data_IF_809335852429
#
_entry.id   IF_809335852429
#
_cell.length_a   1.000
_cell.length_b   1.000
_cell.length_c   1.000
_cell.angle_alpha   90.00
_cell.angle_beta   90.00
_cell.angle_gamma   90.00
#
_symmetry.space_group_name_H-M   'P 1'
#
loop_
_entity.id
_entity.type
_entity.pdbx_description
1 polymer ?
#
# COMPACT_ATOMS: atom_id res chain seq x y z
N UNK A 1 41.03 -29.34 -55.23
CA UNK A 1 40.53 -28.75 -53.78
C UNK A 1 39.92 -29.73 -52.96
N UNK A 2 40.16 -30.65 -52.16
CA UNK A 2 39.28 -31.19 -51.48
C UNK A 2 37.57 -30.72 -51.14
N UNK A 3 36.56 -31.48 -51.82
CA UNK A 3 35.33 -30.79 -51.56
C UNK A 3 34.36 -31.07 -50.17
N UNK A 4 33.92 -30.18 -49.69
CA UNK A 4 33.39 -30.59 -48.50
C UNK A 4 31.91 -31.03 -48.12
N UNK A 5 31.90 -32.08 -48.03
CA UNK A 5 30.66 -33.12 -48.12
C UNK A 5 30.10 -33.53 -46.85
N UNK A 6 28.96 -33.54 -46.36
CA UNK A 6 28.52 -34.24 -45.27
C UNK A 6 28.75 -35.56 -44.79
N UNK A 7 28.89 -36.27 -43.68
CA UNK A 7 29.54 -37.08 -43.43
C UNK A 7 28.38 -38.38 -43.66
N UNK A 8 28.71 -39.76 -43.89
CA UNK A 8 27.43 -40.95 -45.19
C UNK A 8 26.71 -40.66 -43.98
N UNK A 9 26.33 -40.62 -42.87
CA UNK A 9 25.23 -40.73 -41.57
C UNK A 9 24.71 -39.26 -41.32
N UNK A 10 24.89 -38.69 -41.82
CA UNK A 10 24.34 -37.33 -41.95
C UNK A 10 24.56 -36.50 -40.66
N UNK A 11 23.85 -35.58 -39.74
CA UNK A 11 24.12 -34.38 -39.39
C UNK A 11 22.85 -35.05 -38.12
N UNK A 12 23.23 -34.41 -36.81
CA UNK A 12 22.21 -35.03 -35.56
C UNK A 12 20.95 -34.15 -35.55
N UNK A 13 20.00 -34.87 -35.28
CA UNK A 13 18.61 -33.81 -35.26
C UNK A 13 18.90 -32.82 -34.80
N UNK A 14 18.24 -31.41 -34.90
CA UNK A 14 17.97 -30.19 -34.82
C UNK A 14 16.62 -30.26 -34.27
N UNK A 15 16.47 -29.44 -32.82
CA UNK A 15 15.50 -28.83 -32.67
C UNK A 15 14.86 -27.87 -33.42
N UNK A 16 13.90 -27.75 -34.66
CA UNK A 16 13.40 -27.12 -35.36
C UNK A 16 11.89 -26.56 -34.96
N UNK A 17 11.01 -26.99 -34.35
CA UNK A 17 9.99 -27.20 -33.79
C UNK A 17 9.55 -25.62 -33.63
N UNK A 18 10.52 -24.53 -33.67
CA UNK A 18 10.04 -23.30 -34.05
C UNK A 18 9.92 -22.37 -35.04
N UNK A 19 9.61 -23.42 -36.22
CA UNK A 19 9.55 -23.25 -37.60
C UNK A 19 9.37 -23.69 -38.13
N UNK A 20 8.80 -25.35 -38.32
CA UNK A 20 8.11 -25.98 -39.43
C UNK A 20 6.77 -26.41 -39.86
N UNK A 21 5.72 -25.84 -38.84
CA UNK A 21 4.09 -25.91 -39.63
C UNK A 21 3.59 -25.08 -40.83
N UNK A 22 4.50 -23.77 -41.44
CA UNK A 22 4.23 -23.01 -41.83
C UNK A 22 4.24 -23.66 -43.67
N UNK A 23 5.30 -24.07 -43.73
CA UNK A 23 5.56 -24.84 -45.13
C UNK A 23 4.96 -26.45 -45.77
N UNK A 24 4.11 -27.01 -44.60
CA UNK A 24 3.87 -27.85 -44.98
C UNK A 24 2.31 -27.61 -45.31
N UNK A 25 1.72 -27.03 -44.76
CA UNK A 25 0.53 -25.90 -45.16
C UNK A 25 0.11 -25.60 -46.34
N UNK A 26 0.97 -24.87 -46.40
CA UNK A 26 0.83 -23.73 -47.73
C UNK A 26 1.04 -24.38 -48.89
N UNK A 27 2.04 -25.83 -49.26
CA UNK A 27 1.78 -26.92 -50.48
C UNK A 27 0.43 -27.56 -51.20
N UNK A 28 -0.56 -27.44 -49.38
CA UNK A 28 -1.54 -28.19 -50.31
C UNK A 28 -2.92 -27.38 -50.21
N UNK A 29 -2.60 -25.73 -50.49
CA UNK A 29 -4.02 -24.90 -50.27
C UNK A 29 -4.06 -25.16 -51.82
N UNK A 30 -4.99 -26.07 -52.38
CA UNK A 30 -5.79 -25.54 -53.68
C UNK A 30 -6.62 -24.04 -53.58
N UNK A 31 -6.20 -23.59 -54.85
CA UNK A 31 -7.33 -22.04 -54.98
C UNK A 31 -8.66 -22.27 -55.68
N UNK A 32 -9.81 -22.64 -55.12
CA UNK A 32 -11.02 -22.96 -55.06
C UNK A 32 -11.44 -21.77 -54.97
N UNK A 33 -11.62 -20.20 -55.77
CA UNK A 33 -12.72 -19.48 -56.37
C UNK A 33 -13.22 -18.82 -54.84
N UNK A 34 -12.24 -18.22 -54.20
CA UNK A 34 -12.68 -17.66 -52.82
C UNK A 34 -12.25 -16.18 -53.01
N UNK A 35 -13.00 -15.25 -52.42
CA UNK A 35 -12.67 -14.05 -52.70
C UNK A 35 -11.36 -13.37 -51.79
N UNK A 36 -10.50 -12.54 -52.28
CA UNK A 36 -8.85 -12.56 -51.39
C UNK A 36 -8.46 -12.32 -50.03
N UNK A 37 -9.61 -11.17 -49.73
CA UNK A 37 -9.62 -10.79 -48.18
C UNK A 37 -10.11 -11.99 -47.30
N UNK A 38 -11.11 -12.72 -47.54
CA UNK A 38 -11.63 -13.79 -46.88
C UNK A 38 -10.55 -14.87 -46.18
N UNK A 39 -9.48 -15.11 -47.70
CA UNK A 39 -8.53 -16.46 -47.29
C UNK A 39 -7.48 -15.30 -46.52
N UNK A 40 -7.27 -14.11 -46.74
CA UNK A 40 -5.79 -13.20 -45.90
C UNK A 40 -6.27 -13.74 -44.51
N UNK A 41 -7.70 -13.26 -43.82
CA UNK A 41 -7.92 -13.30 -42.39
C UNK A 41 -8.02 -14.64 -42.00
N UNK A 42 -8.49 -15.91 -42.68
CA UNK A 42 -8.54 -17.31 -42.26
C UNK A 42 -6.95 -17.81 -42.52
N UNK A 43 -5.85 -17.10 -42.87
CA UNK A 43 -4.46 -17.76 -43.12
C UNK A 43 -4.05 -17.33 -42.36
N UNK A 44 -4.18 -15.94 -42.28
CA UNK A 44 -3.89 -15.42 -40.47
C UNK A 44 -3.81 -16.07 -39.12
N UNK A 45 -5.22 -16.32 -38.78
CA UNK A 45 -5.69 -16.69 -37.99
C UNK A 45 -4.90 -18.29 -37.75
N UNK A 46 -4.87 -19.08 -38.97
CA UNK A 46 -4.19 -20.26 -38.89
C UNK A 46 -2.41 -20.33 -38.62
N UNK A 47 -1.88 -19.15 -39.44
CA UNK A 47 -0.90 -18.76 -38.94
C UNK A 47 -0.46 -18.77 -37.58
N UNK A 48 -0.78 -17.73 -37.22
CA UNK A 48 -0.48 -16.88 -35.85
C UNK A 48 -1.19 -18.72 -34.66
N UNK A 49 -1.72 -18.98 -35.09
CA UNK A 49 -1.95 -20.07 -34.20
C UNK A 49 -0.96 -21.75 -34.57
N UNK A 50 -0.42 -21.39 -35.20
CA UNK A 50 0.77 -23.07 -35.73
C UNK A 50 2.39 -22.22 -35.41
N UNK A 51 2.37 -20.55 -35.56
CA UNK A 51 3.50 -19.84 -35.10
C UNK A 51 4.20 -20.16 -33.51
N UNK A 52 3.37 -20.52 -32.58
CA UNK A 52 3.62 -20.93 -31.37
C UNK A 52 3.97 -22.16 -30.65
N UNK A 53 4.14 -23.57 -31.42
CA UNK A 53 4.77 -24.73 -31.24
C UNK A 53 5.73 -24.63 -30.41
N UNK A 54 6.59 -23.67 -29.20
CA UNK A 54 7.81 -23.91 -28.61
C UNK A 54 7.87 -25.31 -27.75
N UNK A 55 9.18 -25.05 -27.44
CA UNK A 55 9.72 -26.35 -26.50
C UNK A 55 9.49 -25.53 -25.09
N UNK A 56 8.40 -24.62 -25.06
CA UNK A 56 8.25 -24.34 -23.66
C UNK A 56 7.68 -24.90 -22.52
N UNK A 57 8.17 -25.36 -21.53
CA UNK A 57 7.65 -26.12 -20.17
C UNK A 57 6.93 -24.98 -19.09
N UNK A 58 5.10 -25.33 -19.05
CA UNK A 58 4.94 -25.00 -18.25
C UNK A 58 4.98 -25.64 -16.88
N UNK A 59 6.06 -24.13 -16.15
CA UNK A 59 6.52 -24.96 -14.68
C UNK A 59 5.63 -24.03 -13.75
N UNK A 60 4.86 -25.13 -12.53
CA UNK A 60 4.56 -24.10 -11.31
C UNK A 60 3.01 -25.13 -10.88
N UNK A 61 3.01 -24.39 -10.02
CA UNK A 61 1.70 -25.06 -9.28
C UNK A 61 0.25 -24.62 -10.18
N UNK A 62 -0.69 -25.41 -10.16
CA UNK A 62 -2.06 -24.82 -10.50
C UNK A 62 -2.51 -23.86 -9.72
N UNK A 63 -3.15 -22.42 -10.55
CA UNK A 63 -3.11 -21.61 -10.24
C UNK A 63 -4.38 -21.79 -8.91
N UNK A 64 -5.01 -22.56 -8.71
CA UNK A 64 -5.99 -22.66 -7.26
C UNK A 64 -5.23 -23.17 -6.48
N UNK A 65 -3.96 -23.97 -6.21
CA UNK A 65 -3.38 -24.34 -5.37
C UNK A 65 -2.86 -23.06 -4.92
N UNK A 66 -2.45 -21.82 -6.00
CA UNK A 66 -1.88 -20.66 -5.26
C UNK A 66 -2.91 -19.90 -4.45
N UNK A 67 -4.24 -19.83 -5.46
CA UNK A 67 -5.12 -19.38 -4.33
C UNK A 67 -5.32 -19.38 -3.15
N UNK A 68 -5.38 -20.78 -2.75
CA UNK A 68 -5.54 -21.73 -1.68
C UNK A 68 -4.88 -21.70 -0.38
N UNK A 69 -3.54 -21.48 -0.81
CA UNK A 69 -2.12 -21.21 -0.26
C UNK A 69 -2.27 -19.38 0.26
N UNK A 70 -2.45 -18.83 -0.36
CA UNK A 70 -2.94 -17.42 -0.04
C UNK A 70 -4.01 -17.50 0.77
N UNK A 71 -5.12 -17.68 0.38
CA UNK A 71 -6.35 -17.78 1.38
C UNK A 71 -6.09 -18.44 2.65
N UNK A 72 -5.48 -19.45 2.76
CA UNK A 72 -4.60 -20.01 4.26
C UNK A 72 -3.72 -19.37 4.70
N UNK A 73 -2.95 -18.32 4.15
CA UNK A 73 -1.54 -17.26 5.04
C UNK A 73 -3.17 -16.22 5.38
N UNK A 74 -3.75 -15.52 4.72
CA UNK A 74 -4.57 -14.41 5.03
C UNK A 74 -5.54 -14.94 5.85
N UNK A 75 -6.14 -15.75 6.39
CA UNK A 75 -6.96 -16.09 7.25
C UNK A 75 -6.47 -16.64 8.64
N UNK A 76 -5.15 -17.06 8.21
CA UNK A 76 -3.94 -17.21 9.83
C UNK A 76 -3.26 -16.08 10.12
N UNK A 77 -3.26 -14.84 9.13
CA UNK A 77 -2.64 -13.72 9.58
C UNK A 77 -4.26 -12.83 9.97
N UNK A 78 -5.01 -13.05 9.82
CA UNK A 78 -6.19 -12.45 10.47
C UNK A 78 -6.34 -13.00 11.68
N UNK A 79 -6.37 -14.20 12.19
CA UNK A 79 -6.46 -14.50 13.27
C UNK A 79 -5.60 -14.49 14.32
N UNK A 80 -4.51 -14.17 13.76
CA UNK A 80 -3.03 -13.62 14.85
C UNK A 80 -3.55 -12.06 15.08
N UNK A 81 -3.62 -11.47 14.14
CA UNK A 81 -3.98 -10.08 14.18
C UNK A 81 -5.31 -9.58 15.19
N UNK A 82 -5.92 -10.49 14.82
CA UNK A 82 -7.50 -10.14 16.27
C UNK A 82 -6.86 -10.93 17.50
N UNK A 83 -6.08 -11.64 17.56
CA UNK A 83 -5.10 -11.53 18.98
C UNK A 83 -4.07 -10.26 19.30
N UNK A 84 -3.40 -9.74 18.87
CA UNK A 84 -2.97 -8.69 19.00
C UNK A 84 -3.59 -7.62 19.02
N UNK A 85 -4.80 -6.94 18.80
CA UNK A 85 -5.84 -6.19 18.89
C UNK A 85 -6.36 -6.08 20.45
N UNK A 86 -6.89 -7.54 20.69
CA UNK A 86 -7.09 -7.66 22.14
C UNK A 86 -5.86 -7.18 22.98
N UNK A 87 -4.65 -7.62 22.92
CA UNK A 87 -3.66 -7.13 23.99
C UNK A 87 -3.99 -5.72 23.76
N UNK A 88 -3.69 -4.83 22.49
CA UNK A 88 -3.29 -3.40 22.29
C UNK A 88 -4.59 -2.68 23.12
N UNK A 89 -5.66 -3.37 23.18
CA UNK A 89 -7.10 -2.72 23.63
C UNK A 89 -6.72 -2.99 25.57
N UNK A 90 -6.37 -4.02 25.51
CA UNK A 90 -5.96 -3.82 26.89
C UNK A 90 -4.70 -3.51 27.86
N UNK A 91 -3.77 -3.34 26.96
CA UNK A 91 -2.59 -1.81 26.75
C UNK A 91 -3.40 -0.32 27.40
N UNK A 92 -4.33 -0.60 26.07
CA UNK A 92 -5.15 0.97 26.47
C UNK A 92 -5.22 1.52 27.43
N UNK A 93 -6.57 0.02 27.73
CA UNK A 93 -6.93 0.29 28.81
C UNK A 93 -5.99 0.25 30.82
N UNK A 94 -5.31 -0.32 30.60
CA UNK A 94 -4.22 -0.11 31.13
C UNK A 94 -3.66 1.61 31.75
N UNK A 95 -3.04 2.11 30.28
CA UNK A 95 -2.39 3.43 30.04
C UNK A 95 -4.19 4.62 30.60
N UNK A 96 -4.86 3.85 30.11
CA UNK A 96 -6.26 4.76 30.18
C UNK A 96 -6.51 5.11 32.27
N UNK A 97 -6.44 4.07 32.54
CA UNK A 97 -6.51 3.89 33.99
C UNK A 97 -5.52 4.45 34.56
N UNK A 98 -3.95 4.11 34.32
CA UNK A 98 -3.48 4.68 35.05
C UNK A 98 -2.94 6.56 34.91
N UNK A 99 -3.67 6.98 33.41
CA UNK A 99 -4.44 8.65 33.58
C UNK A 99 -5.66 9.17 34.37
N UNK A 100 -6.14 8.06 34.40
CA UNK A 100 -7.52 8.72 35.57
C UNK A 100 -7.00 8.99 36.76
N UNK A 101 -5.97 8.41 37.38
CA UNK A 101 -5.31 7.88 38.61
C UNK A 101 -4.70 9.72 39.00
N UNK A 102 -4.24 9.61 37.67
CA UNK A 102 -2.92 10.84 37.72
C UNK A 102 -3.93 12.48 37.37
N UNK A 103 -4.68 12.37 36.41
CA UNK A 103 -5.55 13.08 36.07
C UNK A 103 -5.65 14.28 37.35
N UNK A 104 -6.58 13.75 38.86
CA UNK A 104 -7.23 14.84 39.01
C UNK A 104 -5.78 15.50 40.09
N UNK A 105 -4.61 15.10 40.37
CA UNK A 105 -3.08 15.72 40.48
C UNK A 105 -3.23 16.56 40.28
N UNK A 106 -2.85 16.38 38.93
CA UNK A 106 -1.88 17.33 37.46
C UNK A 106 -3.19 18.33 37.30
N UNK A 107 -4.20 18.26 37.65
CA UNK A 107 -5.19 19.18 37.32
C UNK A 107 -5.11 20.28 38.49
N UNK A 108 -5.04 19.65 40.25
CA UNK A 108 -5.47 20.44 40.76
C UNK A 108 -3.84 21.58 41.03
N UNK A 109 -2.69 20.53 40.19
CA UNK A 109 -1.25 21.35 40.25
C UNK A 109 -1.39 22.56 39.64
N UNK A 110 -1.78 22.18 37.70
CA UNK A 110 -2.27 23.09 37.12
C UNK A 110 -3.13 24.62 37.40
N UNK A 111 -4.64 24.20 38.52
CA UNK A 111 -4.94 24.85 38.68
C UNK A 111 -4.82 26.01 39.47
N UNK A 112 -3.32 25.23 40.50
CA UNK A 112 -3.05 26.43 41.57
C UNK A 112 -1.81 27.41 40.86
N UNK A 113 -1.46 26.70 39.77
CA UNK A 113 -1.07 27.79 39.16
C UNK A 113 -1.26 29.16 38.24
N UNK A 114 -2.60 28.57 37.61
CA UNK A 114 -3.26 29.54 36.74
C UNK A 114 -3.78 30.21 37.41
N UNK A 115 -4.41 29.99 38.82
CA UNK A 115 -5.11 30.92 39.80
C UNK A 115 -4.05 32.09 40.00
N UNK A 116 -2.47 31.61 40.38
CA UNK A 116 -1.31 32.40 40.56
C UNK A 116 -1.30 34.05 39.86
N UNK A 117 -1.26 32.72 38.38
CA UNK A 117 -0.89 33.82 37.65
C UNK A 117 -1.84 34.90 37.16
N UNK A 118 -3.21 34.53 37.01
CA UNK A 118 -3.84 35.50 36.65
C UNK A 118 -4.45 36.37 37.55
N UNK A 119 -4.21 36.10 38.99
CA UNK A 119 -4.24 37.10 40.14
C UNK A 119 -2.63 37.86 39.83
N UNK A 120 -1.92 37.44 39.07
CA UNK A 120 -0.58 38.22 39.18
C UNK A 120 -0.89 39.48 37.89
N UNK A 121 -1.23 39.09 37.15
CA UNK A 121 -1.69 39.58 36.02
C UNK A 121 -3.05 40.92 35.81
N UNK A 122 -3.82 40.12 37.30
CA UNK A 122 -4.62 41.48 37.12
C UNK A 122 -4.49 42.35 38.60
N UNK A 123 -3.23 41.87 39.60
CA UNK A 123 -2.96 42.95 40.37
C UNK A 123 -2.16 43.87 39.50
N UNK A 124 -1.17 43.52 38.65
CA UNK A 124 -0.52 44.39 37.60
C UNK A 124 -1.19 45.03 36.84
N UNK A 125 -2.09 44.84 35.99
CA UNK A 125 -3.02 45.62 35.30
C UNK A 125 -3.89 47.18 36.28
N UNK A 126 -4.23 46.54 37.30
CA UNK A 126 -5.05 47.40 38.30
C UNK A 126 -3.63 48.35 38.77
N UNK A 127 -2.44 48.38 39.05
CA UNK A 127 -1.44 48.55 39.16
C UNK A 127 -1.02 49.66 37.74
N UNK A 128 -0.91 49.78 36.60
CA UNK A 128 -1.11 50.32 35.62
C UNK A 128 -2.63 51.21 35.00
N UNK A 129 -3.46 50.52 35.29
CA UNK A 129 -4.35 51.09 34.32
C UNK A 129 -5.46 51.22 35.74
N UNK A 130 -5.22 51.55 37.04
CA UNK A 130 -6.09 51.76 37.73
C UNK A 130 -7.69 50.72 38.06
N UNK A 131 -7.68 50.08 37.19
CA UNK A 131 -9.37 49.13 37.07
C UNK A 131 -9.04 47.39 36.57
N UNK A 132 -9.68 46.95 36.98
CA UNK A 132 -9.04 45.51 36.70
C UNK A 132 -10.86 45.40 35.95
N UNK A 133 -10.50 44.96 34.30
CA UNK A 133 -11.65 44.85 33.35
C UNK A 133 -12.11 43.36 32.68
N UNK A 134 -13.40 43.08 32.58
CA UNK A 134 -13.68 41.55 32.14
C UNK A 134 -14.05 42.40 30.55
N UNK A 135 -13.59 41.59 29.62
CA UNK A 135 -14.23 41.94 27.98
C UNK A 135 -15.38 40.92 28.02
N UNK A 136 -15.56 40.37 28.93
CA UNK A 136 -17.06 39.44 29.07
C UNK A 136 -18.21 40.06 30.19
N UNK A 137 -19.73 40.13 29.59
CA UNK A 137 -20.49 40.24 30.57
C UNK A 137 -21.25 39.44 31.35
N UNK A 138 -20.51 38.52 31.71
CA UNK A 138 -20.63 37.13 32.55
C UNK A 138 -20.07 36.94 33.50
N UNK A 139 -20.35 36.74 34.74
CA UNK A 139 -19.32 36.39 35.86
C UNK A 139 -18.65 35.51 35.75
N UNK A 140 -19.02 34.43 34.59
CA UNK A 140 -18.20 33.49 34.79
C UNK A 140 -17.12 33.23 34.32
N UNK A 141 -15.73 32.83 34.94
CA UNK A 141 -14.43 32.53 35.32
C UNK A 141 -14.19 32.12 33.50
N UNK A 142 -13.56 32.81 32.94
CA UNK A 142 -13.12 32.21 31.38
C UNK A 142 -11.48 32.62 31.42
N UNK A 143 -10.47 31.31 31.14
CA UNK A 143 -9.11 31.19 31.00
C UNK A 143 -8.58 32.51 29.92
N UNK A 144 -7.74 33.22 30.57
CA UNK A 144 -7.21 34.07 29.21
C UNK A 144 -6.30 33.12 28.27
N UNK A 145 -7.06 33.42 27.12
CA UNK A 145 -6.07 33.19 25.51
C UNK A 145 -4.74 32.89 25.34
N UNK A 146 -4.83 34.53 25.84
CA UNK A 146 -3.17 34.90 25.25
C UNK A 146 -2.64 35.53 26.62
N UNK A 147 -1.08 34.87 26.98
CA UNK A 147 -0.34 35.61 27.79
C UNK A 147 0.42 36.55 27.30
N UNK A 148 1.45 37.68 27.69
CA UNK A 148 2.18 38.52 27.58
C UNK A 148 3.25 38.30 27.80
N UNK A 149 3.48 37.80 26.53
CA UNK A 149 5.31 36.89 27.43
C UNK A 149 6.31 38.24 26.65
N UNK A 150 7.47 38.03 27.44
CA UNK A 150 8.89 39.26 27.49
C UNK A 150 9.24 39.07 25.89
N UNK A 151 9.49 40.23 25.41
CA UNK A 151 9.89 40.71 24.22
C UNK A 151 11.63 39.72 24.08
N UNK A 152 12.22 39.87 25.23
CA UNK A 152 13.57 39.28 25.09
C UNK A 152 13.63 38.23 26.14
N UNK A 153 13.55 37.09 25.42
CA UNK A 153 13.64 36.42 26.44
C UNK A 153 15.75 35.97 26.58
N UNK A 154 15.87 36.22 27.91
CA UNK A 154 16.98 35.78 28.09
C UNK A 154 17.40 33.97 27.46
N UNK A 155 18.44 33.94 26.87
CA UNK A 155 19.23 32.56 26.66
C UNK A 155 19.81 32.05 27.81
#
# INVERSE_FOLDING_TARGET
MPQDLPPSGGYGAVQYKSMKKKHEQMLGMEWNGMDRRWWQEQAMDRIMANCTQRNLPARGFRPAVMLAGMVGVMTYGFWKLGKGIRQQNELAREKMWSRIHLIPLLTAEEDRDLVRRHLADQAREKALLGSQTSPYNSDKYVRPTYAITPSQVSK
#
